data_IF_295068440397
#
_entry.id   IF_295068440397
#
_cell.length_a   1.000
_cell.length_b   1.000
_cell.length_c   1.000
_cell.angle_alpha   90.00
_cell.angle_beta   90.00
_cell.angle_gamma   90.00
#
_symmetry.space_group_name_H-M   'P 1'
#
loop_
_entity.id
_entity.type
_entity.pdbx_description
1 polymer ?
#
# COMPACT_ATOMS: atom_id res chain seq x y z
N UNK A 1 -20.09 -5.22 2.07
CA UNK A 1 -19.64 -6.56 2.16
C UNK A 1 -20.37 -7.40 1.18
N UNK A 2 -21.04 -6.68 0.35
CA UNK A 2 -21.51 -7.57 -1.07
C UNK A 2 -20.36 -7.54 -2.05
N UNK A 3 -20.29 -6.68 -2.86
CA UNK A 3 -19.22 -6.00 -3.64
C UNK A 3 -17.72 -5.66 -3.49
N UNK A 4 -17.80 -5.75 -2.14
CA UNK A 4 -16.49 -5.10 -1.57
C UNK A 4 -15.25 -6.52 -1.23
N UNK A 5 -13.88 -6.40 -1.31
CA UNK A 5 -13.13 -7.59 -1.33
C UNK A 5 -12.06 -6.82 -0.33
N UNK A 6 -11.52 -7.70 0.50
CA UNK A 6 -10.00 -6.99 1.17
C UNK A 6 -9.11 -8.95 0.18
N UNK A 7 -8.42 -8.30 -0.63
CA UNK A 7 -7.33 -8.55 -1.30
C UNK A 7 -5.91 -8.48 -1.15
N UNK A 8 -5.06 -9.56 -0.94
CA UNK A 8 -3.81 -9.78 -0.83
C UNK A 8 -3.00 -10.09 -2.01
N UNK A 9 -2.15 -9.12 -2.45
CA UNK A 9 -0.95 -9.17 -3.65
C UNK A 9 -0.15 -9.80 -2.46
N UNK A 10 1.02 -10.36 -3.05
CA UNK A 10 2.18 -10.95 -3.23
C UNK A 10 3.30 -10.76 -3.71
N UNK A 11 4.64 -10.30 -3.66
CA UNK A 11 5.82 -10.96 -4.14
C UNK A 11 7.13 -11.62 -3.56
N UNK A 12 7.61 -12.40 -4.09
CA UNK A 12 8.49 -12.97 -3.99
C UNK A 12 9.61 -12.54 -4.46
N UNK A 13 10.53 -12.84 -3.58
CA UNK A 13 12.37 -12.96 -3.10
C UNK A 13 12.94 -13.79 -2.82
N UNK A 14 13.64 -15.09 -4.10
CA UNK A 14 13.92 -16.02 -3.51
C UNK A 14 15.47 -15.64 -2.95
N UNK A 15 16.07 -14.69 -3.37
CA UNK A 15 16.97 -14.74 -3.08
C UNK A 15 17.50 -14.77 -1.69
N UNK A 16 16.55 -13.60 -1.48
CA UNK A 16 16.51 -13.25 0.21
C UNK A 16 15.58 -14.16 1.52
N UNK A 17 15.16 -15.28 0.44
CA UNK A 17 13.43 -16.48 0.87
C UNK A 17 12.53 -14.93 1.66
N UNK A 18 12.21 -14.24 1.23
CA UNK A 18 11.51 -13.19 1.63
C UNK A 18 9.92 -13.06 0.67
N UNK A 19 8.82 -13.42 1.36
CA UNK A 19 7.77 -13.07 0.62
C UNK A 19 6.98 -12.00 1.20
N UNK A 20 6.43 -10.79 0.14
CA UNK A 20 5.97 -9.53 0.54
C UNK A 20 4.25 -9.39 0.35
N UNK A 21 3.81 -9.47 1.72
CA UNK A 21 2.00 -9.24 1.47
C UNK A 21 1.72 -8.06 0.98
N UNK A 22 1.06 -7.66 0.67
CA UNK A 22 0.05 -5.95 0.54
C UNK A 22 -1.56 -6.33 0.41
N UNK A 23 -2.01 -5.86 1.44
CA UNK A 23 -3.24 -5.25 1.25
C UNK A 23 -3.77 -4.33 0.34
N UNK A 24 -4.79 -4.85 -0.25
CA UNK A 24 -5.94 -3.75 -0.85
C UNK A 24 -7.33 -4.14 -0.71
N UNK A 25 -8.11 -2.94 -0.76
CA UNK A 25 -9.69 -2.98 -1.08
C UNK A 25 -9.90 -2.55 -2.39
N UNK A 26 -10.90 -3.93 -3.03
CA UNK A 26 -11.72 -3.33 -4.05
C UNK A 26 -13.06 -3.44 -4.20
N UNK A 27 -13.17 -2.63 -4.89
CA UNK A 27 -15.45 -2.53 -4.72
C UNK A 27 -15.69 -3.18 -6.01
N UNK A 28 -16.08 -4.27 -6.49
CA UNK A 28 -16.13 -4.55 -7.39
C UNK A 28 -17.77 -4.02 -8.10
N UNK A 29 -17.49 -2.95 -8.75
CA UNK A 29 -18.40 -2.13 -9.43
C UNK A 29 -18.87 -2.10 -10.57
N UNK A 30 -18.27 -2.78 -11.32
CA UNK A 30 -17.97 -2.93 -12.60
C UNK A 30 -19.51 -2.71 -13.17
N UNK A 31 -20.63 -3.19 -12.88
CA UNK A 31 -22.23 -3.14 -13.05
C UNK A 31 -22.22 -0.68 -13.82
N UNK A 32 -21.46 -0.71 -12.90
CA UNK A 32 -21.70 1.28 -13.43
C UNK A 32 -20.40 1.41 -14.28
N UNK A 33 -21.27 2.57 -15.33
CA UNK A 33 -20.19 3.42 -15.95
C UNK A 33 -18.84 4.24 -15.63
N UNK A 34 -17.91 4.14 -16.24
CA UNK A 34 -16.87 4.94 -15.82
C UNK A 34 -16.88 6.00 -14.92
N UNK A 35 -17.97 6.97 -15.72
CA UNK A 35 -18.30 8.63 -14.77
C UNK A 35 -19.20 8.62 -14.02
N UNK A 36 -20.36 7.48 -13.50
CA UNK A 36 -20.76 7.11 -12.33
C UNK A 36 -19.46 6.63 -11.26
N UNK A 37 -18.94 5.74 -11.22
CA UNK A 37 -17.85 5.46 -10.64
C UNK A 37 -16.86 6.73 -10.15
N UNK A 38 -16.19 7.49 -10.99
CA UNK A 38 -15.97 8.69 -10.73
C UNK A 38 -16.42 9.52 -9.80
N UNK A 39 -17.92 9.83 -9.98
CA UNK A 39 -18.75 10.77 -9.03
C UNK A 39 -18.92 9.78 -7.68
N UNK A 40 -18.31 9.01 -7.59
CA UNK A 40 -18.19 7.82 -6.46
C UNK A 40 -17.57 8.02 -5.60
N UNK A 41 -16.21 8.08 -6.50
CA UNK A 41 -15.19 7.78 -5.71
C UNK A 41 -15.05 9.60 -4.96
N UNK A 42 -15.30 10.21 -6.20
CA UNK A 42 -14.71 11.97 -5.48
C UNK A 42 -15.66 12.18 -4.26
N UNK A 43 -17.41 11.12 -3.98
CA UNK A 43 -18.30 11.45 -2.87
C UNK A 43 -17.42 10.28 -2.24
N UNK A 44 -16.76 9.53 -1.94
CA UNK A 44 -16.06 9.12 -1.29
C UNK A 44 -14.85 9.14 -0.30
N UNK A 45 -14.39 10.32 -1.28
CA UNK A 45 -13.13 11.25 -1.12
C UNK A 45 -13.13 12.17 0.07
N UNK A 46 -14.56 12.98 -0.45
CA UNK A 46 -15.08 14.65 0.39
C UNK A 46 -15.66 14.22 1.35
N UNK A 47 -16.49 12.55 1.55
CA UNK A 47 -16.91 12.17 2.70
C UNK A 47 -16.22 11.75 3.95
N UNK A 48 -15.04 10.95 3.24
CA UNK A 48 -14.17 10.06 4.27
C UNK A 48 -12.97 10.23 4.06
N UNK A 49 -12.55 11.10 3.35
CA UNK A 49 -11.08 11.53 3.46
C UNK A 49 -10.23 9.99 2.69
N UNK A 50 -11.12 8.99 1.92
CA UNK A 50 -10.89 7.80 1.32
C UNK A 50 -9.92 7.84 0.06
N UNK A 51 -9.22 8.08 -0.33
CA UNK A 51 -8.26 7.66 -1.72
C UNK A 51 -9.15 6.95 -2.28
N UNK A 52 -9.45 7.03 -3.34
CA UNK A 52 -9.94 5.01 -3.90
C UNK A 52 -9.28 5.81 -5.74
N UNK A 53 -8.97 4.84 -6.20
CA UNK A 53 -8.29 4.62 -7.83
C UNK A 53 -9.43 3.75 -8.92
N UNK A 54 -9.63 4.13 -10.02
CA UNK A 54 -10.10 3.26 -10.95
C UNK A 54 -8.99 2.16 -11.19
N UNK A 55 -9.66 0.96 -11.87
CA UNK A 55 -8.94 0.50 -12.02
C UNK A 55 -9.62 -0.33 -13.14
N UNK A 56 -8.61 -0.95 -14.28
CA UNK A 56 -9.30 -1.42 -15.31
C UNK A 56 -10.06 -2.94 -15.21
N UNK A 57 -10.53 -3.29 -15.90
CA UNK A 57 -11.27 -4.88 -15.84
C UNK A 57 -11.79 -5.40 -17.28
N UNK A 58 -11.97 -6.65 -17.52
CA UNK A 58 -12.10 -7.15 -18.64
C UNK A 58 -13.47 -7.55 -18.87
N UNK A 59 -14.33 -6.81 -17.72
CA UNK A 59 -16.08 -7.64 -17.56
C UNK A 59 -16.99 -6.11 -16.98
N UNK A 60 -18.17 -6.31 -17.17
CA UNK A 60 -18.89 -5.57 -17.21
C UNK A 60 -18.77 -3.65 -17.55
N UNK A 61 -18.89 -2.87 -17.44
CA UNK A 61 -18.39 -1.44 -17.94
C UNK A 61 -16.33 -1.38 -18.01
N UNK A 62 -15.98 -1.96 -17.41
CA UNK A 62 -14.15 -2.60 -17.73
C UNK A 62 -13.80 -1.73 -16.56
N UNK A 63 -14.53 -1.61 -15.25
CA UNK A 63 -13.77 -0.12 -14.54
C UNK A 63 -14.30 -1.01 -13.05
N UNK A 64 -13.39 -0.74 -11.85
CA UNK A 64 -13.68 -1.06 -10.63
C UNK A 64 -12.73 -0.05 -9.52
N UNK A 65 -13.58 0.24 -8.55
CA UNK A 65 -12.29 1.04 -7.44
C UNK A 65 -11.33 0.11 -6.57
N UNK A 66 -10.30 1.03 -6.31
CA UNK A 66 -9.16 0.29 -5.36
C UNK A 66 -8.63 1.49 -4.55
N UNK A 67 -8.00 0.61 -3.57
CA UNK A 67 -7.01 1.63 -2.78
C UNK A 67 -6.20 1.36 -3.28
N UNK A 68 -4.66 2.36 -3.35
CA UNK A 68 -3.42 2.52 -3.93
C UNK A 68 -2.62 1.96 -2.90
N UNK A 69 -2.26 2.56 -1.91
CA UNK A 69 -1.72 2.53 -0.47
C UNK A 69 -2.15 1.35 0.61
N UNK A 70 -1.33 1.23 1.32
CA UNK A 70 -1.55 0.50 2.63
C UNK A 70 -2.10 0.90 3.30
N UNK A 71 -1.65 2.46 3.66
CA UNK A 71 -2.08 3.25 4.30
C UNK A 71 -3.68 3.63 4.03
N UNK A 72 -4.38 4.00 3.22
CA UNK A 72 -5.71 3.98 2.58
C UNK A 72 -6.46 2.78 2.33
N UNK A 73 -6.15 1.60 2.57
CA UNK A 73 -6.26 0.20 3.30
C UNK A 73 -6.87 -0.16 4.61
N UNK A 74 -5.69 0.27 5.32
CA UNK A 74 -5.99 -0.12 6.68
C UNK A 74 -7.40 0.88 7.04
N UNK A 75 -7.05 2.81 6.88
CA UNK A 75 -8.29 3.50 6.83
C UNK A 75 -9.38 3.30 6.65
N UNK A 76 -9.46 2.44 5.02
CA UNK A 76 -10.46 2.19 4.54
C UNK A 76 -11.57 1.02 5.98
N UNK A 77 -10.40 0.13 6.22
CA UNK A 77 -11.08 -1.01 7.22
C UNK A 77 -10.93 -0.84 8.73
N UNK A 78 -10.58 -0.13 9.28
CA UNK A 78 -11.05 1.26 10.34
C UNK A 78 -12.27 1.53 9.82
N UNK A 79 -13.01 2.00 9.04
CA UNK A 79 -13.70 3.35 8.82
C UNK A 79 -15.14 2.00 8.82
N UNK A 80 -14.68 0.79 8.00
CA UNK A 80 -16.00 -0.04 8.15
C UNK A 80 -16.16 -1.29 9.15
N UNK A 81 -15.00 -1.27 9.89
CA UNK A 81 -15.13 -1.92 11.32
C UNK A 81 -16.27 -1.91 12.69
N UNK A 82 -16.88 -0.46 13.01
CA UNK A 82 -17.63 -0.78 13.83
C UNK A 82 -18.76 -1.89 13.08
N UNK A 83 -18.93 -2.05 11.62
CA UNK A 83 -20.25 -2.54 11.10
C UNK A 83 -20.05 -3.86 10.88
N UNK A 84 -18.86 -3.88 10.34
CA UNK A 84 -17.87 -5.57 10.05
C UNK A 84 -17.76 -6.11 10.74
N UNK A 85 -17.59 -5.94 11.99
CA UNK A 85 -17.45 -6.84 13.23
C UNK A 85 -18.94 -7.82 13.75
N UNK A 86 -19.88 -7.15 13.21
CA UNK A 86 -21.24 -7.75 13.77
C UNK A 86 -21.54 -9.04 12.70
N UNK A 87 -20.85 -9.34 11.76
CA UNK A 87 -20.53 -9.97 10.58
C UNK A 87 -19.77 -11.00 10.69
N UNK A 88 -19.60 -12.07 11.65
CA UNK A 88 -18.29 -12.43 11.97
C UNK A 88 -18.10 -13.68 10.33
N UNK A 89 -19.22 -14.35 9.57
CA UNK A 89 -18.99 -14.69 8.53
C UNK A 89 -18.45 -13.87 7.61
N UNK A 90 -18.29 -12.71 7.83
CA UNK A 90 -17.96 -11.77 6.39
C UNK A 90 -16.18 -11.46 6.74
N UNK A 91 -15.76 -11.58 7.85
CA UNK A 91 -14.17 -11.17 8.33
C UNK A 91 -12.76 -11.88 7.40
N UNK A 92 -13.42 -13.01 6.33
CA UNK A 92 -12.55 -12.93 5.35
C UNK A 92 -12.25 -11.69 4.04
N UNK A 93 -13.41 -11.00 4.09
CA UNK A 93 -13.49 -9.62 3.33
C UNK A 93 -13.44 -8.36 4.05
N UNK A 94 -13.40 -8.16 5.64
CA UNK A 94 -13.63 -6.73 5.93
C UNK A 94 -12.18 -7.15 7.86
N UNK A 95 -11.31 -7.82 7.71
CA UNK A 95 -10.61 -8.08 9.06
C UNK A 95 -9.50 -8.56 8.35
N UNK A 96 -8.08 -7.34 8.28
CA UNK A 96 -6.76 -8.30 7.66
C UNK A 96 -6.47 -8.89 9.01
N UNK A 97 -6.33 -8.96 10.45
CA UNK A 97 -5.94 -10.04 10.83
C UNK A 97 -6.00 -11.31 10.79
N UNK A 98 -7.36 -11.70 10.47
CA UNK A 98 -7.78 -12.59 10.02
C UNK A 98 -7.49 -13.38 8.82
N UNK A 99 -7.68 -12.47 7.66
CA UNK A 99 -6.97 -12.84 6.41
C UNK A 99 -5.88 -13.17 6.18
N UNK A 100 -4.68 -12.23 6.99
CA UNK A 100 -3.78 -11.86 7.30
C UNK A 100 -3.16 -13.70 7.63
N UNK A 101 -3.26 -14.18 8.44
CA UNK A 101 -2.74 -15.31 9.19
C UNK A 101 -3.44 -16.24 8.24
N UNK A 102 -4.81 -16.55 7.06
CA UNK A 102 -4.90 -17.32 6.83
C UNK A 102 -3.71 -17.55 5.42
N UNK A 103 -3.40 -15.98 4.65
CA UNK A 103 -2.33 -15.83 3.85
C UNK A 103 -0.90 -16.38 4.80
N UNK A 104 -0.47 -16.16 5.47
CA UNK A 104 0.61 -16.68 6.02
C UNK A 104 0.76 -17.88 6.48
N UNK A 105 0.16 -18.65 6.96
CA UNK A 105 -0.52 -20.36 7.00
C UNK A 105 -0.39 -20.70 5.35
N UNK A 106 -0.62 -20.55 4.28
CA UNK A 106 -0.69 -20.57 3.32
C UNK A 106 0.54 -20.78 2.91
N UNK A 107 1.01 -19.61 3.28
CA UNK A 107 2.60 -19.45 2.33
C UNK A 107 3.35 -20.31 3.12
N UNK A 108 3.52 -20.22 4.58
CA UNK A 108 4.53 -21.07 5.38
C UNK A 108 4.47 -22.54 4.93
N UNK A 109 3.36 -23.26 4.63
CA UNK A 109 3.05 -24.82 4.02
C UNK A 109 3.58 -24.67 2.36
N UNK A 110 3.71 -23.85 2.02
CA UNK A 110 4.53 -23.91 0.69
C UNK A 110 6.07 -23.54 0.64
N UNK A 111 6.21 -22.94 1.52
CA UNK A 111 7.85 -22.05 1.70
C UNK A 111 8.05 -22.09 3.33
N UNK A 112 8.92 -22.87 4.07
CA UNK A 112 8.46 -23.07 5.53
C UNK A 112 9.79 -22.31 5.62
N UNK A 113 11.00 -22.18 5.20
CA UNK A 113 12.14 -21.50 5.68
C UNK A 113 12.05 -19.92 4.35
N UNK A 114 10.73 -19.59 4.31
CA UNK A 114 10.50 -17.99 3.93
C UNK A 114 10.24 -17.37 4.76
N UNK A 115 11.01 -15.96 5.28
CA UNK A 115 10.20 -14.70 6.14
C UNK A 115 9.62 -14.27 5.66
N UNK A 116 8.12 -14.29 6.14
CA UNK A 116 6.91 -13.70 5.24
C UNK A 116 6.79 -12.16 5.90
N UNK A 117 6.47 -11.33 5.22
CA UNK A 117 6.63 -9.98 5.49
C UNK A 117 5.64 -8.59 5.49
N UNK A 118 4.29 -8.52 6.10
CA UNK A 118 3.49 -7.47 5.50
C UNK A 118 3.88 -6.35 5.70
N UNK A 119 3.86 -5.36 4.34
CA UNK A 119 3.80 -4.29 3.85
C UNK A 119 3.48 -3.39 4.86
N UNK A 120 3.57 -2.74 5.68
CA UNK A 120 3.51 -1.85 6.60
C UNK A 120 3.49 -0.15 5.91
N UNK A 121 2.57 0.71 6.06
CA UNK A 121 2.72 2.44 5.89
C UNK A 121 4.29 2.72 6.65
N UNK A 122 4.21 2.17 7.74
CA UNK A 122 4.99 2.66 9.31
C UNK A 122 6.78 2.23 8.13
N UNK A 123 6.64 1.35 7.16
CA UNK A 123 7.75 1.20 6.50
C UNK A 123 8.67 2.18 5.92
N UNK A 124 7.62 3.27 5.45
CA UNK A 124 8.42 4.80 5.51
C UNK A 124 9.12 5.10 6.35
N UNK A 125 10.79 4.67 6.58
CA UNK A 125 11.42 5.60 7.55
C UNK A 125 11.52 6.96 6.92
N UNK A 126 11.08 7.91 7.25
CA UNK A 126 11.40 9.88 7.04
C UNK A 126 12.40 9.57 7.11
N UNK A 127 12.97 10.60 6.37
CA UNK A 127 14.43 11.19 6.86
C UNK A 127 13.65 11.84 8.23
N UNK A 128 14.77 11.76 8.93
CA UNK A 128 15.21 12.56 10.35
C UNK A 128 15.75 14.30 9.94
N UNK A 129 15.42 15.21 10.56
CA UNK A 129 15.76 16.57 10.12
C UNK A 129 17.85 16.05 9.94
N UNK A 130 18.14 15.32 10.64
CA UNK A 130 20.25 15.02 10.54
C UNK A 130 20.09 14.41 9.19
N UNK A 131 19.12 13.48 8.72
CA UNK A 131 19.61 12.31 7.51
C UNK A 131 19.20 13.78 6.28
N UNK A 132 18.90 14.65 6.40
CA UNK A 132 18.08 15.74 5.50
C UNK A 132 19.20 16.83 5.46
N UNK A 133 19.77 17.34 6.66
CA UNK A 133 21.10 17.99 6.59
C UNK A 133 22.52 17.17 6.17
N UNK A 134 22.75 15.79 6.45
CA UNK A 134 23.70 15.32 5.84
C UNK A 134 23.51 15.18 4.36
N UNK A 135 22.30 15.01 3.66
CA UNK A 135 22.24 14.62 2.94
C UNK A 135 22.26 16.04 1.76
N UNK A 136 21.70 17.04 2.30
CA UNK A 136 22.34 18.32 1.71
C UNK A 136 23.84 18.48 1.44
N UNK A 137 24.34 18.17 2.40
CA UNK A 137 26.19 18.36 2.60
C UNK A 137 26.95 18.06 2.17
N UNK A 138 26.22 16.76 1.74
CA UNK A 138 26.89 15.05 0.87
C UNK A 138 26.73 15.75 -0.65
N UNK A 139 25.91 16.63 -1.17
CA UNK A 139 25.28 17.19 -2.21
C UNK A 139 26.17 17.84 -3.01
N UNK A 140 26.31 18.63 -2.14
CA UNK A 140 27.16 20.31 -2.59
C UNK A 140 28.29 19.65 -2.45
N UNK A 141 28.92 18.71 -1.66
CA UNK A 141 30.37 17.98 -1.69
C UNK A 141 30.14 17.15 -3.06
N UNK A 142 29.48 17.09 -3.97
CA UNK A 142 29.46 16.27 -5.13
C UNK A 142 29.30 15.18 -4.97
N UNK A 143 28.86 14.06 -3.80
CA UNK A 143 28.82 12.97 -3.95
C UNK A 143 27.71 12.29 -4.85
N UNK A 144 28.08 10.89 -5.49
CA UNK A 144 26.96 10.34 -5.98
C UNK A 144 25.43 9.55 -5.26
N UNK A 145 24.82 10.04 -5.80
CA UNK A 145 23.21 9.60 -4.93
C UNK A 145 23.55 7.62 -4.88
N UNK A 146 24.54 7.03 -5.52
CA UNK A 146 24.61 5.66 -5.26
C UNK A 146 25.48 5.80 -3.83
N UNK A 147 26.58 6.44 -3.67
CA UNK A 147 27.11 6.61 -2.52
C UNK A 147 26.51 7.22 -1.31
N UNK A 148 25.35 8.45 -1.33
CA UNK A 148 24.53 9.05 -0.33
C UNK A 148 23.74 7.49 0.17
N UNK A 149 23.28 6.88 -0.74
CA UNK A 149 22.33 5.73 -0.39
C UNK A 149 22.92 4.93 0.77
N UNK A 150 24.33 4.56 -0.07
CA UNK A 150 25.06 3.34 1.16
C UNK A 150 25.05 3.97 2.33
N UNK A 151 25.65 5.41 2.65
CA UNK A 151 25.72 6.27 3.91
C UNK A 151 24.68 6.39 4.59
N UNK A 152 23.57 6.51 4.26
CA UNK A 152 22.22 7.08 4.58
C UNK A 152 21.89 5.35 5.19
N UNK A 153 22.02 4.11 4.45
CA UNK A 153 21.35 3.05 4.72
C UNK A 153 20.36 3.55 4.01
N UNK A 154 19.96 4.14 3.26
CA UNK A 154 18.76 4.38 1.96
C UNK A 154 18.76 3.52 0.89
N UNK A 155 17.66 3.54 0.33
CA UNK A 155 17.68 3.45 -1.29
C UNK A 155 17.87 4.29 -1.95
N UNK A 156 18.36 3.78 -3.03
CA UNK A 156 18.69 5.00 -4.35
C UNK A 156 17.37 5.63 -4.72
N UNK A 157 16.70 5.29 -4.98
CA UNK A 157 15.04 6.03 -5.30
C UNK A 157 14.89 6.69 -3.88
N UNK A 158 14.70 6.29 -2.74
CA UNK A 158 14.73 7.19 -1.43
C UNK A 158 15.32 8.27 -1.58
N UNK A 159 16.59 8.30 -1.76
CA UNK A 159 17.47 9.65 -1.94
C UNK A 159 16.99 10.37 -3.24
N UNK A 160 17.10 9.92 -4.38
CA UNK A 160 16.23 10.54 -5.66
C UNK A 160 15.36 11.44 -5.62
N UNK A 161 14.47 10.93 -5.08
CA UNK A 161 13.30 11.58 -4.37
C UNK A 161 13.12 12.31 -3.17
N UNK A 162 13.66 12.32 -2.60
CA UNK A 162 14.00 13.18 -1.26
C UNK A 162 15.13 14.31 -2.12
N UNK A 163 16.13 14.17 -2.63
CA UNK A 163 17.00 15.33 -2.99
C UNK A 163 15.87 16.14 -3.92
N UNK A 164 14.63 15.47 -4.92
CA UNK A 164 14.06 16.14 -5.52
C UNK A 164 12.92 17.35 -4.94
N UNK A 165 12.43 16.63 -3.75
CA UNK A 165 11.63 17.13 -2.93
C UNK A 165 12.32 18.47 -2.60
N UNK A 166 13.44 18.09 -1.58
CA UNK A 166 14.78 19.89 -1.29
C UNK A 166 14.98 20.39 -2.01
N UNK A 167 15.01 20.03 -3.39
CA UNK A 167 15.65 21.12 -4.81
C UNK A 167 14.17 22.00 -4.94
N UNK A 168 12.85 21.85 -4.75
CA UNK A 168 11.74 22.49 -4.93
C UNK A 168 11.40 23.24 -3.62
N UNK A 169 12.18 23.08 -2.51
CA UNK A 169 11.88 24.02 -1.32
C UNK A 169 12.63 25.21 -1.30
N UNK A 170 13.68 25.45 -2.16
CA UNK A 170 14.41 26.56 -2.46
C UNK A 170 14.43 26.75 -4.11
#
# INVERSE_FOLDING_TARGET
>A
MDDGSLSISYRENHNKKIIYLTPHIYLYLQCYPKDELEKLKEHIFTTYHLSLKLSSRKDGYGYILKTTSVKETFRFLELIEPVAKTCSSMLYKTSWEFRNQKEILRWKSKYPDYTILTSSSDRSKPYSPDEIKLLRQLKENGYTTNEIAKMLKRSYWSVTYKWQEIKKLN
#
